data_IF_341698447387
#
_entry.id   IF_341698447387
#
_cell.length_a   1.000
_cell.length_b   1.000
_cell.length_c   1.000
_cell.angle_alpha   90.00
_cell.angle_beta   90.00
_cell.angle_gamma   90.00
#
_symmetry.space_group_name_H-M   'P 1'
#
loop_
_entity.id
_entity.type
_entity.pdbx_description
1 polymer ?
#
# COMPACT_ATOMS: atom_id res chain seq x y z
N UNK A 1 -28.89 24.87 -1.03
CA UNK A 1 -27.77 23.44 -0.33
C UNK A 1 -27.08 24.20 1.24
N UNK A 2 -26.88 23.60 2.03
CA UNK A 2 -26.52 24.00 3.13
C UNK A 2 -24.86 24.28 3.47
N UNK A 3 -24.52 25.69 3.68
CA UNK A 3 -23.21 25.79 3.20
C UNK A 3 -21.79 25.12 3.68
N UNK A 4 -22.44 24.76 4.74
CA UNK A 4 -21.72 23.63 6.02
C UNK A 4 -21.44 22.36 4.73
N UNK A 5 -22.42 22.06 3.98
CA UNK A 5 -22.29 20.41 3.03
C UNK A 5 -21.25 20.82 1.80
N UNK A 6 -21.59 21.95 1.88
CA UNK A 6 -20.61 22.54 0.29
C UNK A 6 -19.47 22.68 1.08
N UNK A 7 -19.00 23.50 1.75
CA UNK A 7 -17.85 23.57 2.73
C UNK A 7 -16.51 22.28 3.36
N UNK A 8 -17.24 21.34 3.61
CA UNK A 8 -16.80 20.15 4.37
C UNK A 8 -16.83 19.27 2.78
N UNK A 9 -17.78 18.93 1.95
CA UNK A 9 -17.00 18.07 0.42
C UNK A 9 -16.29 18.71 -0.15
N UNK A 10 -15.92 19.98 -0.57
CA UNK A 10 -14.88 20.55 -0.94
C UNK A 10 -13.34 20.10 -0.44
N UNK A 11 -13.86 20.79 0.76
CA UNK A 11 -12.38 20.06 1.83
C UNK A 11 -11.96 18.84 2.05
N UNK A 12 -12.92 17.92 1.48
CA UNK A 12 -12.83 16.40 1.37
C UNK A 12 -12.94 15.72 0.76
N UNK A 13 -13.16 15.92 -0.69
CA UNK A 13 -12.93 15.76 -2.42
C UNK A 13 -12.13 16.53 -2.94
N UNK A 14 -11.97 17.65 -2.78
CA UNK A 14 -11.14 18.72 -4.04
C UNK A 14 -10.08 18.73 -2.74
N UNK A 15 -9.84 19.15 -2.06
CA UNK A 15 -8.69 19.55 -1.38
C UNK A 15 -7.88 18.10 -0.49
N UNK A 16 -8.51 17.33 -0.43
CA UNK A 16 -8.39 15.52 -0.09
C UNK A 16 -7.66 15.42 1.60
N UNK A 17 -8.41 16.60 1.97
CA UNK A 17 -8.40 16.51 3.65
C UNK A 17 -9.06 15.66 4.23
N UNK A 18 -8.31 15.23 5.23
CA UNK A 18 -9.13 13.52 5.98
C UNK A 18 -10.00 14.65 7.00
N UNK A 19 -10.56 13.48 7.70
CA UNK A 19 -11.73 14.14 9.06
C UNK A 19 -11.05 14.58 9.93
N UNK A 20 -9.63 14.34 10.51
CA UNK A 20 -9.03 15.69 11.15
C UNK A 20 -8.72 16.48 11.06
N UNK A 21 -7.97 16.67 9.64
CA UNK A 21 -7.58 18.02 9.43
C UNK A 21 -8.88 18.65 9.06
N UNK A 22 -9.97 18.32 8.43
CA UNK A 22 -11.09 19.33 8.18
C UNK A 22 -11.72 19.89 9.89
N UNK A 23 -11.68 18.82 10.65
CA UNK A 23 -11.94 19.21 11.98
C UNK A 23 -10.86 20.50 12.78
N UNK A 24 -9.36 19.83 12.16
CA UNK A 24 -8.45 20.79 12.87
C UNK A 24 -8.99 22.49 12.41
N UNK A 25 -9.28 22.57 10.93
CA UNK A 25 -9.24 23.88 10.39
C UNK A 25 -10.96 24.11 10.34
N UNK A 26 -11.94 23.63 10.77
CA UNK A 26 -13.15 23.72 11.59
C UNK A 26 -13.15 24.35 12.71
N UNK A 27 -12.30 23.93 13.56
CA UNK A 27 -12.42 24.26 15.25
C UNK A 27 -13.01 23.15 15.93
N UNK A 28 -13.32 22.04 14.83
CA UNK A 28 -13.97 20.69 15.66
C UNK A 28 -13.44 19.77 16.07
N UNK A 29 -13.83 18.59 16.92
CA UNK A 29 -13.27 17.11 17.17
C UNK A 29 -13.89 16.30 15.51
N UNK A 30 -12.77 15.92 15.33
CA UNK A 30 -12.68 14.45 13.87
C UNK A 30 -13.76 14.12 14.12
N UNK A 31 -14.89 13.38 15.09
CA UNK A 31 -15.73 12.57 15.36
C UNK A 31 -16.94 13.36 14.78
N UNK A 32 -17.10 14.61 14.53
CA UNK A 32 -18.30 15.64 14.05
C UNK A 32 -18.30 15.81 12.89
N UNK A 33 -16.66 15.74 12.34
CA UNK A 33 -16.78 15.54 10.78
C UNK A 33 -17.00 14.35 10.22
N UNK A 34 -16.81 12.99 10.91
CA UNK A 34 -17.23 11.38 10.47
C UNK A 34 -18.70 11.30 10.54
N UNK A 35 -19.05 11.97 11.45
CA UNK A 35 -20.76 11.55 11.59
C UNK A 35 -21.62 12.86 10.35
N UNK A 36 -20.92 14.19 10.46
CA UNK A 36 -21.44 14.72 9.40
C UNK A 36 -21.32 14.48 8.01
N UNK A 37 -20.16 14.05 7.45
CA UNK A 37 -20.33 13.51 6.46
C UNK A 37 -20.88 12.43 5.73
N UNK A 38 -20.44 11.29 6.78
CA UNK A 38 -21.49 10.02 6.74
C UNK A 38 -23.00 9.92 6.29
N UNK A 39 -23.89 11.26 7.29
CA UNK A 39 -25.16 11.70 7.44
C UNK A 39 -25.54 12.32 5.97
N UNK A 40 -24.64 13.23 5.74
CA UNK A 40 -24.89 13.69 4.49
C UNK A 40 -24.02 13.49 2.89
N UNK A 41 -23.45 12.46 2.77
CA UNK A 41 -23.38 10.94 1.59
C UNK A 41 -22.06 11.44 0.82
N UNK A 42 -21.25 12.35 1.81
CA UNK A 42 -19.60 13.00 1.22
C UNK A 42 -18.94 11.78 1.38
N UNK A 43 -18.03 11.82 0.33
CA UNK A 43 -17.43 10.09 0.61
C UNK A 43 -16.12 10.74 1.19
N UNK A 44 -14.98 10.19 1.78
CA UNK A 44 -14.20 9.95 2.00
C UNK A 44 -12.76 10.53 1.02
N UNK A 45 -12.00 11.34 1.67
CA UNK A 45 -10.65 11.15 0.91
C UNK A 45 -10.21 10.01 0.49
N UNK A 46 -9.74 9.58 -0.75
CA UNK A 46 -8.89 8.56 -1.25
C UNK A 46 -7.76 8.45 0.00
N UNK A 47 -7.72 7.13 0.23
CA UNK A 47 -6.51 6.91 1.14
C UNK A 47 -4.61 7.02 0.91
N UNK A 48 -4.04 7.24 1.18
CA UNK A 48 -2.61 6.85 0.41
C UNK A 48 -2.27 5.65 0.10
N UNK A 49 -2.88 4.45 0.78
CA UNK A 49 -2.66 3.39 1.01
C UNK A 49 -3.25 2.88 -0.92
N UNK A 50 -4.51 3.53 -0.83
CA UNK A 50 -5.35 3.35 -2.14
C UNK A 50 -4.84 3.93 -3.46
N UNK A 51 -4.41 5.29 -3.03
CA UNK A 51 -3.80 6.00 -4.03
C UNK A 51 -2.32 5.54 -4.82
N UNK A 52 -1.34 4.48 -3.85
CA UNK A 52 -0.72 3.69 -4.06
C UNK A 52 -0.90 2.47 -5.00
N UNK A 53 -2.05 1.83 -4.22
CA UNK A 53 -2.12 0.70 -4.92
C UNK A 53 -2.96 1.07 -6.88
N UNK A 54 -3.73 1.90 -6.60
CA UNK A 54 -4.16 2.57 -8.12
C UNK A 54 -2.90 2.90 -8.81
N UNK A 55 -1.85 3.71 -8.52
CA UNK A 55 -1.00 3.96 -9.56
C UNK A 55 -0.20 3.01 -9.99
N UNK A 56 0.26 1.77 -8.99
CA UNK A 56 0.51 0.60 -9.43
C UNK A 56 -0.27 -0.08 -10.20
N UNK A 57 -1.60 -0.24 -9.97
CA UNK A 57 -1.86 -1.07 -11.24
C UNK A 57 -2.16 -0.21 -12.58
N UNK A 58 -1.95 0.96 -12.34
CA UNK A 58 -2.14 1.72 -13.43
C UNK A 58 -0.67 1.47 -14.90
N UNK A 59 0.26 1.45 -13.35
CA UNK A 59 1.49 1.58 -13.97
C UNK A 59 1.99 -0.29 -14.41
N UNK A 60 1.21 -1.03 -14.21
CA UNK A 60 1.43 -2.35 -14.22
C UNK A 60 0.84 -2.99 -15.80
N UNK A 61 -0.46 -2.48 -16.22
CA UNK A 61 -1.66 -2.22 -16.97
C UNK A 61 -0.83 -1.44 -18.24
N UNK A 62 -0.33 -0.20 -17.88
CA UNK A 62 0.90 0.48 -19.19
C UNK A 62 1.71 -0.18 -19.81
N UNK A 63 2.36 -1.42 -18.89
CA UNK A 63 3.26 -1.92 -18.97
C UNK A 63 3.10 -3.47 -19.73
N UNK A 64 1.95 -3.76 -20.04
CA UNK A 64 0.59 -5.09 -20.91
C UNK A 64 0.87 -6.12 -19.80
N UNK A 65 1.08 -5.59 -18.57
CA UNK A 65 0.20 -6.75 -17.10
C UNK A 65 -0.73 -6.92 -17.06
N UNK A 66 -1.23 -7.96 -16.90
CA UNK A 66 -2.85 -8.30 -16.59
C UNK A 66 -2.77 -8.01 -14.79
N UNK A 67 -3.64 -7.45 -13.94
CA UNK A 67 -3.93 -7.18 -12.57
C UNK A 67 -5.10 -7.65 -12.44
N UNK A 68 -4.96 -8.33 -11.44
CA UNK A 68 -6.41 -8.55 -10.43
C UNK A 68 -5.95 -7.62 -9.07
N UNK A 69 -7.49 -6.90 -8.96
CA UNK A 69 -7.80 -5.88 -7.41
C UNK A 69 -7.91 -6.44 -6.15
N UNK A 70 -7.37 -6.82 -5.64
CA UNK A 70 -7.82 -8.09 -4.54
C UNK A 70 -8.64 -7.06 -3.48
N UNK A 71 -8.41 -6.21 -2.99
CA UNK A 71 -9.08 -4.85 -2.85
C UNK A 71 -10.91 -4.90 -2.61
N UNK A 72 -10.65 -4.98 -4.29
CA UNK A 72 -12.07 -4.98 -4.43
C UNK A 72 -12.84 -6.40 -4.80
N UNK A 73 -12.15 -7.21 -5.10
CA UNK A 73 -12.44 -8.91 -5.16
C UNK A 73 -12.38 -9.77 -3.73
N UNK A 74 -11.38 -9.22 -2.88
CA UNK A 74 -11.56 -10.34 -1.54
C UNK A 74 -10.99 -9.47 -0.65
N UNK A 75 -11.96 -8.74 0.19
CA UNK A 75 -11.38 -7.96 1.18
C UNK A 75 -10.56 -8.97 2.65
N UNK A 76 -9.94 -10.35 2.26
CA UNK A 76 -9.66 -10.87 3.40
C UNK A 76 -8.22 -11.24 2.78
N UNK A 77 -8.14 -11.44 1.84
CA UNK A 77 -6.68 -11.56 0.80
C UNK A 77 -5.50 -10.95 1.46
N UNK A 78 -4.93 -11.66 1.61
CA UNK A 78 -3.21 -11.52 2.42
C UNK A 78 -2.30 -10.20 1.43
N UNK A 79 -2.61 -9.98 0.38
CA UNK A 79 -1.76 -9.52 -0.66
C UNK A 79 -2.88 -8.59 -1.63
N UNK A 80 -2.41 -7.58 -2.32
CA UNK A 80 -2.94 -6.38 -2.41
C UNK A 80 -3.54 -6.72 -4.22
N UNK A 81 -2.40 -7.49 -5.14
CA UNK A 81 -2.87 -7.37 -6.43
C UNK A 81 -2.41 -9.08 -6.60
N UNK A 82 -3.07 -9.51 -7.89
CA UNK A 82 -2.48 -10.79 -8.43
C UNK A 82 -1.95 -10.12 -9.77
N UNK A 83 -1.04 -10.54 -10.01
CA UNK A 83 -0.34 -10.13 -11.47
C UNK A 83 -0.14 -11.17 -12.64
N UNK A 84 -0.48 -11.34 -13.30
CA UNK A 84 -0.44 -12.35 -14.39
C UNK A 84 -0.69 -14.06 -13.75
N UNK A 85 -1.95 -13.67 -12.94
CA UNK A 85 -2.61 -14.80 -12.08
C UNK A 85 -1.56 -15.85 -11.57
N UNK A 86 -0.49 -15.01 -10.96
CA UNK A 86 0.65 -15.82 -10.67
C UNK A 86 1.30 -15.41 -9.49
N UNK A 87 1.96 -13.62 -10.07
CA UNK A 87 2.59 -12.93 -8.91
C UNK A 87 1.70 -12.35 -7.91
N UNK A 88 2.30 -12.17 -6.59
CA UNK A 88 1.51 -11.94 -5.38
C UNK A 88 1.92 -10.90 -5.12
N UNK A 89 1.58 -9.46 -5.01
CA UNK A 89 2.35 -8.38 -4.89
C UNK A 89 1.25 -7.04 -3.35
N UNK A 90 2.11 -7.21 -2.62
CA UNK A 90 1.51 -6.07 -1.59
C UNK A 90 2.34 -4.77 -1.78
N UNK A 91 1.27 -4.01 -1.76
CA UNK A 91 1.83 -2.35 -2.08
C UNK A 91 1.90 -1.50 -0.69
N UNK A 92 2.98 -0.95 -0.77
CA UNK A 92 3.02 -0.06 0.49
C UNK A 92 3.00 1.01 0.26
N UNK A 93 2.76 2.24 0.52
CA UNK A 93 2.56 3.59 -0.12
C UNK A 93 2.85 4.60 1.49
N UNK A 94 3.82 5.53 0.58
CA UNK A 94 3.72 6.60 1.70
C UNK A 94 3.85 8.21 1.28
N UNK A 95 3.59 9.06 1.60
CA UNK A 95 3.78 10.27 1.39
C UNK A 95 5.63 10.71 1.23
N UNK A 96 5.72 11.62 0.86
CA UNK A 96 7.54 12.30 0.89
C UNK A 96 7.62 12.94 2.54
N UNK A 97 8.55 12.99 2.83
CA UNK A 97 8.88 13.35 4.31
C UNK A 97 9.30 15.08 3.80
N UNK A 98 9.80 15.93 4.79
CA UNK A 98 10.07 16.93 4.63
C UNK A 98 11.53 17.23 4.72
N UNK A 99 12.18 15.74 4.63
CA UNK A 99 13.61 15.19 4.90
C UNK A 99 13.71 14.98 3.32
N UNK A 100 13.11 14.69 2.45
CA UNK A 100 13.09 14.33 1.09
C UNK A 100 12.68 12.39 1.15
N UNK A 101 12.45 12.04 2.26
CA UNK A 101 12.49 10.32 2.49
C UNK A 101 10.97 10.03 2.20
N UNK A 102 10.83 8.62 2.14
CA UNK A 102 9.66 7.88 2.00
C UNK A 102 10.06 6.90 3.03
N UNK A 103 8.75 6.67 4.00
CA UNK A 103 8.81 5.95 5.53
C UNK A 103 7.40 4.89 5.37
N UNK A 104 8.26 3.44 4.79
CA UNK A 104 6.95 2.51 4.32
C UNK A 104 6.92 1.87 5.92
N UNK A 105 5.58 2.08 6.32
CA UNK A 105 5.34 1.06 7.55
C UNK A 105 5.02 -0.30 7.70
N UNK A 106 5.70 -1.44 8.36
CA UNK A 106 5.23 -2.62 8.12
C UNK A 106 4.41 -3.03 9.32
N UNK A 107 4.62 -2.36 10.62
CA UNK A 107 4.25 -2.97 11.95
C UNK A 107 3.05 -2.60 12.04
N UNK A 108 2.00 -2.87 12.64
CA UNK A 108 0.94 -2.34 13.51
C UNK A 108 0.73 -1.94 14.56
N UNK A 109 0.57 -0.56 15.07
CA UNK A 109 0.15 -0.07 16.43
C UNK A 109 0.18 -1.50 17.63
N UNK A 110 0.03 -0.58 18.50
CA UNK A 110 0.10 -2.18 19.94
C UNK A 110 -1.74 -2.04 19.93
N UNK A 111 -1.81 -0.42 19.93
CA UNK A 111 -3.37 -0.47 20.25
C UNK A 111 -4.11 -0.98 19.18
N UNK A 112 -4.03 -1.31 18.11
CA UNK A 112 -4.74 -2.24 17.19
C UNK A 112 -4.67 -3.60 17.89
N UNK A 113 -4.13 -4.29 18.53
CA UNK A 113 -4.28 -5.69 19.34
C UNK A 113 -4.98 -6.76 18.10
N UNK A 114 -3.59 -6.53 17.35
CA UNK A 114 -3.63 -7.50 16.43
C UNK A 114 -3.76 -9.01 16.84
N UNK A 115 -4.36 -9.94 16.90
CA UNK A 115 -4.13 -11.56 17.01
C UNK A 115 -2.41 -11.99 16.25
N UNK A 116 -2.00 -12.32 16.98
CA UNK A 116 -0.56 -13.73 16.82
C UNK A 116 -1.08 -14.34 16.07
N UNK A 117 -0.32 -14.81 15.18
CA UNK A 117 -0.11 -16.16 14.34
C UNK A 117 0.77 -16.82 13.95
N UNK A 118 0.74 -18.00 13.31
CA UNK A 118 2.27 -18.31 12.28
C UNK A 118 2.49 -17.28 11.53
N UNK A 119 1.49 -16.11 10.94
CA UNK A 119 2.07 -15.05 10.00
C UNK A 119 2.14 -14.04 10.28
N UNK A 120 1.91 -13.74 11.77
CA UNK A 120 1.88 -12.65 12.47
C UNK A 120 2.45 -12.38 13.65
N UNK A 121 3.62 -12.22 13.47
CA UNK A 121 4.62 -12.00 14.67
C UNK A 121 4.97 -11.05 15.59
N UNK A 122 4.89 -10.67 16.83
CA UNK A 122 4.65 -9.80 18.00
C UNK A 122 5.79 -9.35 18.11
N UNK A 123 6.51 -8.19 18.22
CA UNK A 123 7.84 -7.40 18.64
C UNK A 123 7.68 -7.44 20.38
N UNK A 124 9.01 -7.51 20.56
CA UNK A 124 9.65 -6.76 22.08
C UNK A 124 8.73 -5.44 22.18
N UNK A 125 8.75 -4.11 21.28
CA UNK A 125 7.69 -3.28 21.47
C UNK A 125 6.07 -3.37 21.60
N UNK A 126 6.13 -4.49 21.44
CA UNK A 126 4.26 -4.65 21.63
C UNK A 126 3.32 -4.64 20.36
N UNK A 127 4.42 -3.93 19.46
CA UNK A 127 3.67 -3.52 17.99
C UNK A 127 3.90 -5.62 17.28
N UNK A 128 3.20 -5.47 16.19
CA UNK A 128 3.08 -6.89 15.27
C UNK A 128 3.06 -6.29 13.95
N UNK A 129 4.14 -7.22 13.37
CA UNK A 129 4.31 -7.68 11.75
C UNK A 129 4.23 -8.65 11.16
N UNK A 130 3.03 -8.53 9.80
CA UNK A 130 3.21 -10.00 9.19
C UNK A 130 4.34 -10.47 8.81
N UNK A 131 4.39 -11.62 8.22
CA UNK A 131 5.67 -12.31 7.53
C UNK A 131 5.30 -12.41 6.05
N UNK A 132 5.63 -10.86 5.40
CA UNK A 132 5.05 -11.02 4.13
C UNK A 132 5.68 -12.22 3.34
N UNK A 133 6.82 -12.58 3.32
CA UNK A 133 7.02 -13.65 2.54
C UNK A 133 6.30 -15.22 2.49
N UNK A 134 5.52 -15.01 3.56
CA UNK A 134 4.50 -16.43 3.32
C UNK A 134 3.65 -15.51 2.84
N UNK A 135 3.21 -15.16 1.89
CA UNK A 135 1.83 -14.51 0.94
C UNK A 135 2.11 -13.57 -0.15
N UNK A 136 2.94 -12.84 -0.19
CA UNK A 136 3.37 -12.34 -1.34
C UNK A 136 4.70 -12.29 -1.73
N UNK A 137 4.88 -12.27 -3.27
CA UNK A 137 6.32 -12.55 -3.93
C UNK A 137 7.23 -11.56 -3.91
N UNK A 138 6.85 -9.93 -4.54
CA UNK A 138 7.18 -8.82 -4.10
C UNK A 138 6.41 -7.89 -3.39
N UNK A 139 7.16 -6.76 -2.64
CA UNK A 139 6.57 -5.93 -2.56
C UNK A 139 6.49 -4.78 -3.47
N UNK A 140 5.68 -3.97 -4.00
CA UNK A 140 5.82 -2.58 -4.67
C UNK A 140 5.90 -1.34 -3.43
N UNK A 141 6.84 -0.58 -3.57
CA UNK A 141 6.63 0.56 -3.09
C UNK A 141 6.28 1.70 -3.68
N UNK A 142 5.32 2.63 -3.09
CA UNK A 142 4.99 3.89 -3.82
C UNK A 142 5.14 4.83 -2.77
N UNK A 143 6.65 5.85 -3.22
CA UNK A 143 6.55 7.29 -2.84
C UNK A 143 5.66 7.96 -3.62
N UNK A 144 4.71 8.97 -2.49
CA UNK A 144 3.77 9.67 -3.54
C UNK A 144 4.61 11.41 -3.22
N UNK A 145 4.83 12.15 -4.08
CA UNK A 145 5.58 12.98 -4.10
C UNK A 145 4.49 14.31 -4.96
N UNK A 146 3.63 15.07 -4.25
CA UNK A 146 2.48 15.72 -5.02
C UNK A 146 2.11 14.69 -5.87
N UNK A 147 1.81 14.93 -7.28
CA UNK A 147 1.27 14.08 -8.46
C UNK A 147 2.39 13.17 -8.58
N UNK A 148 3.67 13.16 -8.38
CA UNK A 148 4.48 12.44 -8.92
C UNK A 148 4.79 10.78 -8.03
N UNK A 149 4.78 10.03 -8.62
CA UNK A 149 4.80 8.41 -8.32
C UNK A 149 6.31 7.63 -8.17
N UNK A 150 6.67 7.24 -6.88
CA UNK A 150 7.96 7.04 -7.11
C UNK A 150 8.07 5.18 -6.72
N UNK A 151 8.55 4.72 -8.01
CA UNK A 151 7.99 2.99 -7.69
C UNK A 151 9.36 2.60 -7.42
N UNK A 152 9.55 1.37 -6.18
CA UNK A 152 10.57 0.22 -6.06
C UNK A 152 10.08 -1.35 -5.61
N UNK A 153 10.02 -1.61 -6.72
CA UNK A 153 9.94 -3.30 -6.85
C UNK A 153 10.74 -3.76 -6.27
N UNK A 154 10.55 -4.45 -5.39
CA UNK A 154 11.43 -5.62 -3.96
C UNK A 154 10.67 -6.95 -3.84
N UNK A 155 11.77 -8.03 -3.86
CA UNK A 155 11.14 -9.32 -3.56
C UNK A 155 11.35 -9.56 -2.22
N UNK A 156 10.15 -9.90 -1.74
CA UNK A 156 9.39 -9.63 -0.08
C UNK A 156 10.43 -10.98 0.41
N UNK A 157 11.59 -11.68 -0.27
CA UNK A 157 12.53 -12.16 0.50
C UNK A 157 13.71 -11.80 0.83
N UNK A 158 13.95 -10.41 0.32
CA UNK A 158 15.42 -9.15 0.73
C UNK A 158 14.45 -8.41 2.30
N UNK A 159 12.95 -8.57 2.61
CA UNK A 159 13.00 -7.65 3.59
C UNK A 159 13.17 -8.48 4.84
N UNK A 160 13.31 -8.27 5.71
CA UNK A 160 13.91 -9.07 7.26
C UNK A 160 12.55 -9.55 7.86
N UNK A 161 12.06 -11.08 8.14
CA UNK A 161 11.39 -10.97 8.86
C UNK A 161 11.34 -9.70 10.46
N UNK A 162 10.05 -9.42 10.83
CA UNK A 162 9.76 -9.00 11.93
C UNK A 162 10.34 -6.99 11.40
N UNK A 163 11.25 -7.07 10.52
CA UNK A 163 11.56 -5.35 9.88
C UNK A 163 10.20 -4.63 10.52
N UNK A 164 10.18 -3.50 10.51
CA UNK A 164 9.39 -2.47 11.09
C UNK A 164 8.71 -1.52 9.99
N UNK A 165 9.98 -1.02 9.64
CA UNK A 165 9.86 -0.10 8.81
C UNK A 165 11.13 -0.25 7.40
N UNK A 166 10.36 0.31 6.14
CA UNK A 166 11.70 0.41 5.14
C UNK A 166 12.04 2.29 4.53
N UNK A 167 12.66 2.76 4.81
CA UNK A 167 12.96 4.14 4.31
C UNK A 167 13.35 3.76 3.03
N UNK A 168 12.96 4.59 2.03
CA UNK A 168 13.99 4.42 0.75
C UNK A 168 13.95 5.82 0.00
N UNK A 169 14.47 6.12 -0.96
CA UNK A 169 14.62 7.79 -1.77
C UNK A 169 15.18 7.11 -2.97
N UNK A 170 15.70 8.14 -3.69
CA UNK A 170 15.97 8.29 -4.94
C UNK A 170 17.53 7.48 -5.74
N UNK A 171 18.26 7.04 -4.25
CA UNK A 171 19.86 6.89 -4.44
C UNK A 171 20.10 5.53 -3.30
N UNK A 172 18.82 5.38 -2.71
CA UNK A 172 19.25 4.05 -1.77
C UNK A 172 18.31 2.72 -2.98
N UNK A 173 18.87 1.93 -2.81
CA UNK A 173 18.31 0.82 -3.40
C UNK A 173 18.16 1.10 -5.04
N UNK A 174 19.27 1.89 -5.75
CA UNK A 174 18.89 1.99 -7.10
C UNK A 174 18.41 1.10 -7.95
N UNK A 175 18.94 -0.22 -7.70
CA UNK A 175 18.28 -1.31 -8.55
C UNK A 175 17.03 -1.83 -8.62
N UNK A 176 16.38 -1.24 -7.39
CA UNK A 176 15.01 -1.91 -7.45
C UNK A 176 13.79 -0.62 -7.79
N UNK A 177 14.57 0.90 -8.38
CA UNK A 177 13.99 1.89 -8.54
C UNK A 177 13.16 1.81 -9.81
N UNK A 178 11.85 1.65 -10.04
CA UNK A 178 10.81 1.77 -11.25
C UNK A 178 11.61 -0.04 -12.16
N UNK A 179 12.24 -0.91 -11.73
CA UNK A 179 12.37 -2.09 -12.29
C UNK A 179 11.45 -2.97 -12.27
N UNK A 180 10.21 -2.70 -13.44
CA UNK A 180 8.98 -3.71 -12.91
C UNK A 180 9.04 -5.14 -14.05
N UNK A 181 11.06 -4.95 -14.73
CA UNK A 181 10.78 -6.65 -15.19
C UNK A 181 11.54 -7.23 -14.24
N UNK A 182 11.99 -7.24 -12.85
CA UNK A 182 12.32 -7.94 -12.03
C UNK A 182 11.11 -9.12 -11.83
N UNK A 183 9.65 -8.01 -12.33
CA UNK A 183 8.44 -9.23 -12.25
C UNK A 183 8.22 -10.35 -13.10
N UNK A 184 8.86 -9.64 -14.68
CA UNK A 184 8.55 -10.47 -15.66
C UNK A 184 9.89 -11.85 -15.35
N UNK A 185 11.24 -11.08 -14.96
CA UNK A 185 11.85 -12.49 -14.44
C UNK A 185 11.70 -13.44 -13.54
N UNK A 186 10.78 -13.23 -12.25
CA UNK A 186 9.92 -13.88 -11.51
C UNK A 186 9.26 -15.15 -11.91
N UNK A 187 8.44 -14.09 -13.43
CA UNK A 187 7.44 -15.32 -14.35
C UNK A 187 8.29 -16.39 -14.95
N UNK A 188 9.42 -16.29 -15.46
CA UNK A 188 10.91 -16.90 -16.01
C UNK A 188 11.22 -18.29 -15.51
N UNK A 189 11.13 -17.96 -14.09
CA UNK A 189 11.88 -18.70 -13.19
C UNK A 189 11.36 -19.67 -13.04
N UNK A 190 9.75 -19.75 -12.77
CA UNK A 190 8.85 -20.63 -12.43
C UNK A 190 8.62 -21.67 -13.64
N UNK A 191 8.73 -21.13 -14.97
CA UNK A 191 8.65 -22.29 -16.47
C UNK A 191 9.68 -23.02 -16.35
N UNK A 192 10.74 -22.49 -15.70
CA UNK A 192 11.92 -23.63 -16.17
C UNK A 192 11.90 -24.80 -14.66
N UNK A 193 11.07 -24.41 -13.93
CA UNK A 193 10.93 -25.71 -12.25
C UNK A 193 10.12 -26.35 -13.15
N UNK A 194 8.69 -25.60 -14.10
CA UNK A 194 7.59 -26.90 -14.38
C UNK A 194 8.26 -28.02 -15.54
N UNK A 195 9.34 -27.30 -16.57
CA UNK A 195 9.85 -28.47 -17.39
C UNK A 195 11.00 -29.11 -17.11
N UNK A 196 11.17 -29.29 -15.42
CA UNK A 196 12.41 -29.92 -15.19
C UNK A 196 11.38 -31.12 -14.38
N UNK A 197 10.00 -30.82 -13.86
CA UNK A 197 9.45 -31.84 -12.84
C UNK A 197 8.98 -33.07 -13.63
N UNK A 198 8.73 -33.09 -15.27
CA UNK A 198 7.95 -33.74 -15.89
C UNK A 198 9.11 -35.06 -16.50
N UNK A 199 10.12 -35.14 -15.92
CA UNK A 199 11.19 -36.59 -16.04
C UNK A 199 11.64 -36.97 -15.08
N UNK A 200 10.43 -37.63 -14.17
CA UNK A 200 10.70 -38.51 -13.19
C UNK A 200 10.08 -39.54 -13.39
#
# INVERSE_FOLDING_TARGET
MNDKVTAIRYLSIELGKSDKEIGDFLGVHRSNITHYRKNNNIPKPTTVGRQGELAVISRLRKLDFEVEDLNLIDKSSRYDLLVNEKLKIEVKSSKRGRDGRFRFSFANKRENQCKTSENVLRLKNGKTVKNYQKFADYFIFVGIDDDVYHFWIIPTNLIKVGQQNLTLNDTYRPIFKNNFDLLKEGMKNDANIECHSTNS
#
